data_IF_229406342976
#
_entry.id   IF_229406342976
#
_cell.length_a   1.000
_cell.length_b   1.000
_cell.length_c   1.000
_cell.angle_alpha   90.00
_cell.angle_beta   90.00
_cell.angle_gamma   90.00
#
_symmetry.space_group_name_H-M   'P 1'
#
loop_
_entity.id
_entity.type
_entity.pdbx_description
1 polymer ?
#
# COMPACT_ATOMS: atom_id res chain seq x y z
N UNK A 1 42.08 33.91 -9.84
CA UNK A 1 41.25 32.93 -9.40
C UNK A 1 39.87 33.01 -9.38
N UNK A 2 39.00 32.16 -9.97
CA UNK A 2 37.69 31.56 -10.48
C UNK A 2 36.26 31.69 -8.97
N UNK A 3 35.92 32.23 -8.30
CA UNK A 3 35.14 32.18 -7.59
C UNK A 3 33.81 31.26 -7.88
N UNK A 4 33.54 30.11 -7.37
CA UNK A 4 32.07 29.10 -7.55
C UNK A 4 31.23 30.23 -6.95
N UNK A 5 30.19 29.94 -7.87
CA UNK A 5 28.51 30.62 -7.36
C UNK A 5 28.03 29.99 -6.53
N UNK A 6 27.92 29.46 -5.64
CA UNK A 6 26.61 28.10 -4.97
C UNK A 6 24.96 29.02 -5.61
N UNK A 7 24.99 27.48 -6.46
CA UNK A 7 23.79 27.48 -6.65
C UNK A 7 22.57 26.92 -5.42
N UNK A 8 21.80 27.50 -4.67
CA UNK A 8 20.93 27.08 -3.60
C UNK A 8 19.58 26.51 -4.82
N UNK A 9 20.01 25.40 -4.85
CA UNK A 9 18.43 24.69 -4.96
C UNK A 9 17.40 24.15 -3.99
N UNK A 10 16.45 25.02 -3.99
CA UNK A 10 15.29 25.07 -2.84
C UNK A 10 14.67 23.54 -3.66
N UNK A 11 14.93 22.97 -2.68
CA UNK A 11 14.06 21.99 -2.66
C UNK A 11 12.60 21.57 -2.05
N UNK A 12 11.19 21.87 -2.62
CA UNK A 12 10.27 21.57 -2.64
C UNK A 12 9.48 20.98 -2.27
N UNK A 13 9.98 20.31 -0.75
CA UNK A 13 9.22 19.04 0.07
C UNK A 13 7.87 19.04 -0.49
N UNK A 14 7.56 17.91 -1.28
CA UNK A 14 6.24 18.01 -1.23
C UNK A 14 5.59 17.37 0.00
N UNK A 15 5.60 18.42 1.47
CA UNK A 15 4.60 18.07 2.70
C UNK A 15 3.78 17.22 2.52
N UNK A 16 3.30 16.01 2.98
CA UNK A 16 1.97 15.66 3.29
C UNK A 16 0.66 16.42 4.08
N UNK A 17 0.77 17.30 3.91
CA UNK A 17 -0.27 18.08 4.49
C UNK A 17 -2.01 17.78 4.01
N UNK A 18 -1.82 17.47 2.79
CA UNK A 18 -2.71 17.32 1.57
C UNK A 18 -3.07 15.55 1.44
N UNK A 19 -1.69 15.43 2.30
CA UNK A 19 -2.80 13.60 2.56
C UNK A 19 -3.38 13.14 3.51
N UNK A 20 -4.52 12.89 2.95
CA UNK A 20 -5.32 12.11 3.72
C UNK A 20 -5.44 10.64 3.98
N UNK A 21 -4.91 10.03 4.81
CA UNK A 21 -5.55 8.19 5.16
C UNK A 21 -7.21 8.03 5.72
N UNK A 22 -7.43 7.65 5.25
CA UNK A 22 -9.35 7.42 5.35
C UNK A 22 -9.65 5.83 5.36
N UNK A 23 -10.29 4.84 5.78
CA UNK A 23 -10.89 4.10 5.33
C UNK A 23 -11.82 4.23 4.77
N UNK A 24 -12.23 5.66 4.36
CA UNK A 24 -13.38 5.97 3.55
C UNK A 24 -12.52 6.48 1.88
N UNK A 25 -13.27 6.33 0.75
CA UNK A 25 -12.30 6.70 -0.32
C UNK A 25 -12.22 8.13 -0.23
N UNK A 26 -11.01 8.65 -0.63
CA UNK A 26 -10.72 10.42 -0.65
C UNK A 26 -10.12 10.53 -2.04
N UNK A 27 -10.43 11.62 -2.58
CA UNK A 27 -9.73 12.17 -3.70
C UNK A 27 -8.50 13.01 -3.76
N UNK A 28 -7.25 12.36 -4.52
CA UNK A 28 -5.65 12.30 -3.71
C UNK A 28 -5.69 14.11 -4.37
N UNK A 29 -6.34 14.89 -5.12
CA UNK A 29 -6.25 15.96 -6.04
C UNK A 29 -4.58 15.26 -6.82
N UNK A 30 -4.30 14.06 -7.34
CA UNK A 30 -3.14 14.06 -8.22
C UNK A 30 -4.19 13.35 -9.35
N UNK A 31 -3.45 13.44 -10.53
CA UNK A 31 -3.94 13.00 -11.85
C UNK A 31 -3.52 11.57 -12.11
N UNK A 32 -3.54 10.73 -13.18
CA UNK A 32 -2.66 9.23 -13.39
C UNK A 32 -2.33 9.89 -14.67
N UNK A 33 -1.39 8.88 -15.38
CA UNK A 33 -0.82 9.34 -16.73
C UNK A 33 -1.70 9.39 -18.04
N UNK A 34 -3.39 8.45 -17.49
CA UNK A 34 -4.61 8.92 -18.37
C UNK A 34 -5.52 10.07 -18.30
N UNK A 35 -4.98 10.83 -17.27
CA UNK A 35 -5.73 12.00 -17.03
C UNK A 35 -6.55 12.01 -16.17
N UNK A 36 -6.77 10.61 -15.77
CA UNK A 36 -8.08 10.36 -14.06
C UNK A 36 -7.43 10.33 -13.30
N UNK A 37 -8.23 11.38 -12.48
CA UNK A 37 -8.22 11.54 -10.79
C UNK A 37 -7.88 10.27 -9.91
N UNK A 38 -6.81 10.09 -9.19
CA UNK A 38 -6.33 9.32 -8.37
C UNK A 38 -6.90 9.23 -6.98
N UNK A 39 -7.61 8.26 -6.73
CA UNK A 39 -8.12 8.11 -5.44
C UNK A 39 -7.38 6.79 -4.32
N UNK A 40 -7.67 7.23 -3.47
CA UNK A 40 -7.01 6.62 -2.31
C UNK A 40 -7.81 5.94 -0.39
N UNK A 41 -7.54 4.83 -0.49
CA UNK A 41 -8.35 4.37 0.33
C UNK A 41 -7.32 3.62 1.25
N UNK A 42 -7.66 3.29 2.85
CA UNK A 42 -7.04 2.49 3.89
C UNK A 42 -7.72 1.13 4.14
N UNK A 43 -7.23 -0.08 3.58
CA UNK A 43 -8.02 -0.80 4.76
C UNK A 43 -7.11 -1.39 6.10
N UNK A 44 -7.64 -1.48 7.18
CA UNK A 44 -7.24 -2.45 8.40
C UNK A 44 -8.02 -3.49 8.67
N UNK A 45 -7.14 -4.73 8.41
CA UNK A 45 -7.58 -5.88 8.20
C UNK A 45 -6.80 -6.47 10.02
N UNK A 46 -7.67 -6.81 10.66
CA UNK A 46 -7.41 -7.68 11.92
C UNK A 46 -6.99 -9.15 11.62
N UNK A 47 -6.10 -10.19 12.21
CA UNK A 47 -6.58 -11.41 12.42
C UNK A 47 -6.91 -12.52 11.79
N UNK A 48 -5.55 -12.24 10.12
CA UNK A 48 -5.88 -13.24 9.00
C UNK A 48 -4.59 -14.02 9.33
N UNK A 49 -4.56 -15.00 9.42
CA UNK A 49 -3.87 -16.16 8.95
C UNK A 49 -3.60 -15.81 7.80
N UNK A 50 -1.85 -15.31 7.35
CA UNK A 50 -1.55 -14.98 5.79
C UNK A 50 -1.02 -16.64 5.27
N UNK A 51 -1.18 -17.22 4.10
CA UNK A 51 -0.58 -18.21 3.35
C UNK A 51 -1.07 -17.45 2.05
N UNK A 52 0.24 -18.59 0.91
CA UNK A 52 -0.31 -17.78 -0.36
C UNK A 52 -1.84 -17.77 -1.08
N UNK A 53 -2.31 -16.73 -1.57
CA UNK A 53 -3.61 -16.98 -2.31
C UNK A 53 -4.68 -16.71 -1.19
N UNK A 54 -3.99 -16.49 0.13
CA UNK A 54 -4.99 -15.82 1.04
C UNK A 54 -5.99 -15.09 0.81
N UNK A 55 -7.34 -14.91 1.12
CA UNK A 55 -7.66 -13.24 0.40
C UNK A 55 -7.90 -12.26 1.60
N UNK A 56 -6.61 -11.55 1.94
CA UNK A 56 -6.81 -10.69 2.68
C UNK A 56 -7.91 -9.84 3.27
N UNK A 57 -8.73 -8.97 1.88
CA UNK A 57 -9.34 -8.20 2.24
C UNK A 57 -10.23 -8.12 0.92
N UNK A 58 -11.73 -8.84 1.12
CA UNK A 58 -12.29 -8.19 0.31
C UNK A 58 -12.90 -7.17 -0.51
N UNK A 59 -13.12 -6.64 -1.47
CA UNK A 59 -13.03 -5.50 -1.88
C UNK A 59 -13.73 -5.67 -3.50
N UNK A 60 -15.02 -5.10 -2.62
CA UNK A 60 -16.42 -4.78 -3.58
C UNK A 60 -15.67 -3.58 -4.06
N UNK A 61 -15.12 -3.23 -5.91
CA UNK A 61 -15.58 -2.14 -6.24
C UNK A 61 -15.29 -2.81 -8.05
N UNK A 62 -16.74 -2.68 -8.44
CA UNK A 62 -16.75 -3.08 -9.92
C UNK A 62 -15.97 -2.67 -10.87
N UNK A 63 -15.32 -1.29 -10.63
CA UNK A 63 -14.80 -0.21 -11.52
C UNK A 63 -13.68 0.42 -11.05
N UNK A 64 -12.86 -0.26 -10.88
CA UNK A 64 -11.44 0.59 -11.32
C UNK A 64 -10.64 0.13 -12.20
N UNK A 65 -10.08 1.26 -12.97
CA UNK A 65 -9.81 1.43 -14.12
C UNK A 65 -8.30 1.12 -14.14
N UNK A 66 -7.67 1.26 -13.26
CA UNK A 66 -6.42 1.33 -12.98
C UNK A 66 -5.81 1.15 -11.60
N UNK A 67 -5.33 0.62 -11.34
CA UNK A 67 -4.40 0.63 -9.36
C UNK A 67 -3.25 0.91 -9.79
N UNK A 68 -3.10 2.12 -9.78
CA UNK A 68 -1.74 2.72 -9.11
C UNK A 68 -0.96 2.58 -8.27
N UNK A 69 -1.01 2.18 -7.22
CA UNK A 69 0.07 1.75 -6.38
C UNK A 69 -0.96 0.92 -5.37
N UNK A 70 0.27 0.10 -4.53
CA UNK A 70 -0.67 -0.62 -3.42
C UNK A 70 0.47 -0.48 -2.46
N UNK A 71 0.57 -0.15 -1.20
CA UNK A 71 1.54 -0.27 0.06
C UNK A 71 1.14 -0.87 1.08
N UNK A 72 1.47 -2.07 1.58
CA UNK A 72 1.23 -3.08 2.69
C UNK A 72 1.94 -2.84 3.45
N UNK A 73 1.99 -3.07 5.01
CA UNK A 73 2.36 -3.81 6.10
C UNK A 73 1.35 -4.37 7.34
N UNK A 74 2.36 -5.20 7.88
CA UNK A 74 1.96 -5.66 9.26
C UNK A 74 2.71 -4.70 10.33
N UNK A 75 1.63 -4.59 10.86
CA UNK A 75 1.88 -3.57 12.05
C UNK A 75 1.71 -4.26 13.43
N UNK A 76 2.78 -4.89 13.77
CA UNK A 76 2.60 -5.95 15.31
C UNK A 76 2.60 -5.09 16.49
N UNK A 77 2.43 -6.10 17.39
CA UNK A 77 1.74 -5.52 18.60
C UNK A 77 2.30 -4.57 19.53
N UNK A 78 4.00 -4.59 19.25
CA UNK A 78 4.89 -3.95 19.75
C UNK A 78 4.68 -2.43 18.94
N UNK A 79 4.07 -2.15 17.96
CA UNK A 79 3.77 -1.20 17.09
C UNK A 79 5.18 -1.29 16.22
N UNK A 80 6.20 -2.59 15.37
CA UNK A 80 6.81 -2.73 14.52
C UNK A 80 6.01 -2.87 13.01
N UNK A 81 6.60 -2.71 12.18
CA UNK A 81 6.79 -2.32 10.93
C UNK A 81 7.03 -3.13 10.25
N UNK A 82 6.13 -4.34 9.25
CA UNK A 82 7.05 -4.98 7.97
C UNK A 82 6.16 -4.91 6.94
N UNK A 83 7.27 -4.33 6.21
CA UNK A 83 6.11 -4.29 5.28
C UNK A 83 6.31 -5.17 4.40
N UNK A 84 5.05 -5.53 3.60
CA UNK A 84 4.76 -6.62 2.26
C UNK A 84 5.70 -7.03 1.20
N UNK A 85 5.98 -5.80 0.42
CA UNK A 85 7.09 -6.27 -0.50
C UNK A 85 8.64 -6.59 0.48
N UNK A 86 8.50 -7.63 1.01
CA UNK A 86 9.52 -8.23 1.75
C UNK A 86 10.40 -9.84 1.07
N UNK A 87 11.53 -9.75 1.57
CA UNK A 87 12.25 -11.12 1.23
C UNK A 87 12.48 -11.82 2.59
N UNK A 88 11.40 -12.80 3.41
CA UNK A 88 11.70 -13.45 4.18
C UNK A 88 13.27 -13.97 4.46
N UNK A 89 13.17 -14.60 5.38
CA UNK A 89 14.45 -15.19 5.87
C UNK A 89 14.96 -16.33 5.18
N UNK A 90 13.77 -17.14 4.61
CA UNK A 90 14.39 -17.90 3.69
C UNK A 90 15.05 -17.82 2.25
N UNK A 91 15.05 -16.90 2.02
CA UNK A 91 15.18 -15.78 0.96
C UNK A 91 14.16 -15.89 -0.72
N UNK A 92 13.09 -16.07 0.04
CA UNK A 92 11.72 -16.02 -0.67
C UNK A 92 10.73 -14.57 -0.61
N UNK A 93 10.62 -14.21 -1.36
CA UNK A 93 9.55 -13.02 -1.28
C UNK A 93 8.27 -13.19 -0.75
N UNK A 94 7.51 -12.27 -0.20
CA UNK A 94 6.22 -12.15 0.17
C UNK A 94 5.82 -10.93 -0.23
N UNK A 95 4.30 -10.53 -0.94
CA UNK A 95 3.54 -9.22 -0.85
C UNK A 95 2.25 -9.40 -0.70
N UNK A 96 1.38 -8.19 -1.22
CA UNK A 96 -0.25 -8.27 -1.34
C UNK A 96 0.18 -7.76 -2.30
N UNK A 97 -0.68 -8.38 -3.24
CA UNK A 97 -1.13 -8.20 -4.65
C UNK A 97 -3.24 -8.42 -4.87
N UNK A 98 -3.40 -7.01 -5.69
CA UNK A 98 -4.88 -6.65 -6.67
C UNK A 98 -4.99 -8.04 -7.01
N UNK A 99 -6.06 -9.02 -6.50
CA UNK A 99 -6.70 -9.79 -7.36
C UNK A 99 -8.00 -9.66 -8.02
N UNK A 100 -8.15 -9.40 -9.34
CA UNK A 100 -9.60 -9.23 -10.09
C UNK A 100 -10.57 -10.33 -9.83
N UNK A 101 -9.28 -12.06 -10.01
CA UNK A 101 -10.70 -12.91 -10.11
C UNK A 101 -11.14 -12.80 -8.56
N UNK A 102 -10.43 -12.72 -7.42
CA UNK A 102 -11.03 -12.58 -6.05
C UNK A 102 -11.68 -10.96 -5.61
N UNK A 103 -11.86 -10.33 -6.80
CA UNK A 103 -12.19 -9.11 -6.27
C UNK A 103 -11.89 -8.57 -4.82
N UNK A 104 -10.36 -8.52 -4.73
CA UNK A 104 -9.77 -8.02 -3.46
C UNK A 104 -8.43 -8.67 -3.40
N UNK A 105 -7.46 -8.29 -2.18
CA UNK A 105 -6.07 -7.96 -1.91
C UNK A 105 -5.88 -9.38 -1.52
N UNK A 106 -4.73 -9.99 -2.28
CA UNK A 106 -4.54 -11.35 -1.37
C UNK A 106 -3.08 -11.39 -1.11
N UNK A 107 -2.67 -12.02 -0.29
CA UNK A 107 -1.12 -12.23 0.00
C UNK A 107 -1.01 -13.11 -1.18
N UNK A 108 0.71 -13.31 -1.51
CA UNK A 108 1.67 -13.82 -2.46
C UNK A 108 2.70 -14.13 -1.53
N UNK A 109 3.13 -14.96 -1.92
CA UNK A 109 4.69 -15.65 -1.67
C UNK A 109 4.71 -16.83 -0.95
N UNK A 110 5.92 -16.57 -0.11
CA UNK A 110 5.97 -18.58 0.03
C UNK A 110 6.44 -18.22 1.94
N UNK A 111 5.54 -17.19 2.84
CA UNK A 111 6.02 -17.36 3.89
C UNK A 111 4.62 -17.45 4.56
N UNK A 112 4.25 -18.30 5.73
CA UNK A 112 2.82 -18.68 6.05
C UNK A 112 2.77 -17.99 7.78
N UNK A 113 2.10 -17.30 7.76
CA UNK A 113 1.91 -16.70 8.95
C UNK A 113 0.49 -16.85 9.50
N UNK A 114 0.42 -17.44 11.68
CA UNK A 114 -0.68 -18.03 11.42
C UNK A 114 -1.29 -16.24 12.20
N UNK A 115 -2.77 -16.75 12.29
CA UNK A 115 -3.74 -15.20 12.60
C UNK A 115 -2.90 -14.72 13.68
N UNK A 116 -2.79 -13.68 13.67
CA UNK A 116 -2.86 -12.99 15.37
C UNK A 116 -3.29 -11.78 15.78
N UNK A 117 -4.63 -11.95 16.77
CA UNK A 117 -5.48 -11.44 16.79
C UNK A 117 -4.88 -9.98 17.62
N UNK A 118 -4.14 -9.55 17.79
CA UNK A 118 -3.19 -8.38 18.27
C UNK A 118 -2.31 -7.43 16.88
N UNK A 119 -2.44 -8.09 15.68
CA UNK A 119 -1.98 -7.55 14.72
C UNK A 119 -2.95 -7.07 13.50
N UNK A 120 -2.14 -6.30 13.08
CA UNK A 120 -2.94 -5.62 12.16
C UNK A 120 -2.36 -5.45 10.28
N UNK A 121 -2.83 -6.08 9.34
CA UNK A 121 -2.42 -5.34 8.00
C UNK A 121 -2.85 -4.68 7.56
N UNK A 122 -2.55 -3.86 7.21
CA UNK A 122 -2.65 -1.97 6.89
C UNK A 122 -2.51 -2.39 5.25
N UNK A 123 -3.33 -1.71 4.53
CA UNK A 123 -2.99 -1.74 3.13
C UNK A 123 -3.69 -0.52 2.71
N UNK A 124 -2.52 0.50 1.82
CA UNK A 124 -3.13 1.51 1.37
C UNK A 124 -3.13 0.89 -0.14
N UNK A 125 -4.13 1.87 -1.02
CA UNK A 125 -4.20 1.31 -2.26
C UNK A 125 -4.75 2.66 -3.18
N UNK A 126 -4.40 3.00 -4.09
CA UNK A 126 -4.48 4.30 -4.81
C UNK A 126 -4.73 3.80 -6.45
N UNK A 127 -5.66 3.98 -6.71
CA UNK A 127 -6.86 3.72 -7.60
C UNK A 127 -6.81 4.93 -8.65
N UNK A 128 -7.82 4.65 -10.15
CA UNK A 128 -8.44 5.30 -11.22
C UNK A 128 -9.81 4.42 -11.29
N UNK A 129 -10.71 5.57 -11.24
CA UNK A 129 -12.35 5.08 -12.03
C UNK A 129 -12.41 5.74 -13.12
#
# INVERSE_FOLDING_TARGET
MLTAKAMSTTVKLVTDKDMRYSTDEVKTGATWIDGKPIYRRVFKVTNKSLSNGTLVQGFAKSNFDAIVSIYAFLQGSDGGHIPFTRVGSSGKGSGIEYSSSNNGFIFIGSDTWSAQSTRWVIIIVEYTK
#
